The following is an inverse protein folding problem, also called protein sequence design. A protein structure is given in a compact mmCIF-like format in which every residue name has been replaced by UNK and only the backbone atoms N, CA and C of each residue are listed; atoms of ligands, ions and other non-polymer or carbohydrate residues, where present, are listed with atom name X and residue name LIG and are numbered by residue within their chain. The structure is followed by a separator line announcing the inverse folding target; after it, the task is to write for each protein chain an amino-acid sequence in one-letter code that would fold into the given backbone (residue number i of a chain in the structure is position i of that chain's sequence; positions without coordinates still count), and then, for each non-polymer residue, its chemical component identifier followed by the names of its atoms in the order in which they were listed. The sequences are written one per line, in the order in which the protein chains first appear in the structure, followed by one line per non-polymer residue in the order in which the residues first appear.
data_IF_481862463892
#
_entry.id   IF_481862463892
#
_cell.length_a   1.000
_cell.length_b   1.000
_cell.length_c   1.000
_cell.angle_alpha   90.00
_cell.angle_beta   90.00
_cell.angle_gamma   90.00
#
_symmetry.space_group_name_H-M   'P 1'
#
loop_
_entity.id
_entity.type
_entity.pdbx_description
1 polymer ?
#
# COMPACT_ATOMS: atom_id res chain seq x y z
N UNK A 1 -9.64 27.24 9.65
CA UNK A 1 -9.07 26.79 8.16
C UNK A 1 -8.25 25.22 8.13
N UNK A 2 -8.60 24.54 9.25
CA UNK A 2 -7.70 23.34 9.50
C UNK A 2 -8.20 21.77 9.00
N UNK A 3 -9.41 21.90 8.10
CA UNK A 3 -9.34 20.49 7.65
C UNK A 3 -8.62 19.96 6.73
N UNK A 4 -8.26 20.88 6.16
CA UNK A 4 -7.57 20.44 5.00
C UNK A 4 -5.98 20.16 5.25
N UNK A 5 -5.31 20.65 6.26
CA UNK A 5 -4.00 20.23 6.66
C UNK A 5 -3.74 18.79 7.62
N UNK A 6 -5.05 18.32 8.47
CA UNK A 6 -5.47 17.36 8.66
C UNK A 6 -5.09 16.34 7.85
N UNK A 7 -6.03 16.21 6.62
CA UNK A 7 -6.57 15.57 5.18
C UNK A 7 -4.90 15.01 4.43
N UNK A 8 -4.35 16.40 4.58
CA UNK A 8 -3.09 16.23 3.67
C UNK A 8 -2.04 15.33 4.54
N UNK A 9 -1.71 15.46 5.84
CA UNK A 9 -1.34 14.59 6.74
C UNK A 9 -1.29 13.24 6.60
N UNK A 10 -2.47 12.91 6.65
CA UNK A 10 -3.60 11.57 6.15
C UNK A 10 -2.75 10.54 5.46
N UNK A 11 -2.95 11.69 4.53
CA UNK A 11 -2.76 10.90 3.01
C UNK A 11 -1.10 11.06 2.74
N UNK A 12 -0.23 11.37 3.23
CA UNK A 12 0.87 11.45 3.07
C UNK A 12 1.17 10.08 3.98
N UNK A 13 0.56 10.09 5.10
CA UNK A 13 0.88 8.98 6.24
C UNK A 13 0.61 7.25 5.12
N UNK A 14 -0.85 7.57 4.84
CA UNK A 14 -1.02 6.31 3.90
C UNK A 14 0.03 6.37 2.64
N UNK A 15 0.44 6.96 1.83
CA UNK A 15 1.35 6.70 0.85
C UNK A 15 2.00 6.43 1.56
N UNK A 16 3.44 6.80 2.71
CA UNK A 16 4.48 6.60 3.30
C UNK A 16 4.41 5.11 3.48
N UNK A 17 3.36 4.29 4.21
CA UNK A 17 3.27 3.22 5.07
C UNK A 17 2.77 2.39 3.54
N UNK A 18 2.59 2.82 2.41
CA UNK A 18 2.21 1.82 1.44
C UNK A 18 4.17 1.85 0.88
N UNK A 19 4.83 3.10 0.83
CA UNK A 19 6.00 2.63 0.07
C UNK A 19 6.91 1.98 0.65
N UNK A 20 6.62 2.21 2.17
CA UNK A 20 7.41 1.14 3.26
C UNK A 20 6.91 -0.02 3.23
N UNK A 21 5.96 -0.24 3.26
CA UNK A 21 5.32 -1.94 2.85
C UNK A 21 5.96 -2.52 1.31
N UNK A 22 6.04 -1.86 0.43
CA UNK A 22 6.23 -2.32 -0.77
C UNK A 22 8.27 -2.27 -0.51
N UNK A 23 8.88 -1.28 -0.02
CA UNK A 23 10.26 -1.51 0.80
C UNK A 23 10.09 -2.63 1.54
N UNK A 24 9.19 -2.93 2.23
CA UNK A 24 9.90 -4.38 2.68
C UNK A 24 9.74 -5.65 2.22
N UNK A 25 8.79 -5.61 1.00
CA UNK A 25 8.22 -6.29 0.29
C UNK A 25 9.79 -7.03 -0.59
N UNK A 26 10.36 -5.71 -1.25
CA UNK A 26 11.64 -5.64 -1.96
C UNK A 26 12.67 -6.34 -1.01
N UNK A 27 12.87 -5.99 -0.11
CA UNK A 27 13.79 -6.34 0.29
C UNK A 27 13.50 -8.12 1.42
N UNK A 28 12.39 -8.12 1.64
CA UNK A 28 12.33 -9.71 1.96
C UNK A 28 12.01 -10.73 0.78
N UNK A 29 11.60 -10.36 -0.73
CA UNK A 29 11.58 -10.82 -1.60
C UNK A 29 12.69 -11.49 -2.36
N UNK A 30 14.64 -11.18 -2.46
CA UNK A 30 15.50 -12.00 -2.52
C UNK A 30 16.34 -12.34 -1.91
N UNK A 31 16.50 -13.73 -1.63
CA UNK A 31 17.98 -14.23 -1.22
C UNK A 31 18.71 -14.56 -2.52
N UNK A 32 19.32 -13.07 -2.37
CA UNK A 32 20.36 -12.93 -3.28
C UNK A 32 21.79 -13.27 -2.44
N UNK A 33 22.27 -13.77 -2.48
CA UNK A 33 23.81 -13.58 -1.66
C UNK A 33 24.62 -12.93 -1.99
N UNK A 34 24.52 -12.01 -1.88
CA UNK A 34 26.21 -11.28 -2.99
C UNK A 34 25.80 -9.91 -2.94
N UNK A 35 24.32 -9.50 -3.21
CA UNK A 35 23.30 -8.11 -3.27
C UNK A 35 23.76 -7.41 -2.51
N UNK A 36 24.13 -6.08 -3.22
CA UNK A 36 23.92 -5.17 -2.19
C UNK A 36 22.81 -4.30 -2.33
N UNK A 37 22.31 -3.67 -1.30
CA UNK A 37 21.30 -2.98 -0.67
C UNK A 37 20.55 -1.63 -2.26
N UNK A 38 21.52 -1.17 -2.59
CA UNK A 38 20.85 -0.75 -3.82
C UNK A 38 20.68 -1.41 -4.94
N UNK A 39 20.97 -1.98 -5.68
CA UNK A 39 20.96 -3.11 -6.32
C UNK A 39 19.31 -4.09 -6.33
N UNK A 40 19.31 -4.04 -5.05
CA UNK A 40 17.80 -4.83 -4.32
C UNK A 40 16.91 -3.45 -4.84
N UNK A 41 17.24 -1.81 -4.86
CA UNK A 41 16.04 -0.89 -5.10
C UNK A 41 16.17 -0.95 -6.71
N UNK A 42 17.35 -0.94 -7.13
CA UNK A 42 16.72 -0.38 -8.78
C UNK A 42 15.75 -1.71 -9.52
N UNK A 43 16.14 -2.79 -8.92
CA UNK A 43 14.96 -4.30 -9.42
C UNK A 43 13.53 -3.79 -8.53
N UNK A 44 13.69 -3.00 -7.75
CA UNK A 44 11.95 -2.59 -7.01
C UNK A 44 11.39 -1.64 -7.65
N UNK A 45 12.27 -0.62 -8.33
CA UNK A 45 11.71 0.51 -8.76
C UNK A 45 10.53 -0.05 -9.89
N UNK A 46 10.65 -0.80 -10.15
CA UNK A 46 8.80 -0.85 -10.72
C UNK A 46 7.88 -0.99 -10.11
N UNK A 47 7.72 -1.75 -9.39
CA UNK A 47 6.93 -1.49 -7.76
C UNK A 47 6.60 -0.60 -7.22
N UNK A 48 7.38 0.71 -7.21
CA UNK A 48 7.38 1.52 -6.51
C UNK A 48 6.81 2.69 -7.56
N UNK A 49 6.90 2.67 -8.91
CA UNK A 49 5.92 3.39 -10.17
C UNK A 49 4.56 2.76 -10.16
N UNK A 50 4.50 1.12 -9.88
CA UNK A 50 3.15 0.95 -9.94
C UNK A 50 2.20 1.47 -8.29
N UNK A 51 2.92 1.83 -7.15
CA UNK A 51 2.61 2.06 -6.15
C UNK A 51 1.54 3.53 -6.89
N UNK A 52 2.84 4.27 -7.15
CA UNK A 52 1.93 5.91 -7.86
C UNK A 52 1.21 5.84 -8.81
N UNK A 53 1.12 4.92 -9.74
CA UNK A 53 -0.07 4.88 -10.89
C UNK A 53 -1.57 4.26 -10.10
N UNK A 54 -1.10 3.40 -8.98
CA UNK A 54 -1.98 3.21 -8.43
C UNK A 54 -3.11 4.02 -7.47
N UNK A 55 -2.24 4.55 -7.07
CA UNK A 55 -2.64 6.12 -6.05
C UNK A 55 -3.32 6.83 -7.40
N UNK A 56 -2.58 7.13 -8.26
CA UNK A 56 -3.35 8.03 -9.44
C UNK A 56 -4.72 7.89 -9.78
N UNK A 57 -4.82 6.29 -10.43
CA UNK A 57 -6.11 5.56 -10.71
C UNK A 57 -6.77 5.58 -9.58
N UNK A 58 -6.81 5.47 -8.53
CA UNK A 58 -7.34 5.14 -7.52
C UNK A 58 -8.03 6.55 -6.84
N UNK A 59 -7.71 7.64 -7.60
CA UNK A 59 -7.14 8.64 -6.36
C UNK A 59 -7.69 8.69 -4.71
N UNK A 60 -6.73 8.23 -4.43
CA UNK A 60 -6.36 7.85 -2.78
C UNK A 60 -6.71 9.03 -2.05
N UNK A 61 -6.43 10.30 -2.53
CA UNK A 61 -6.68 11.50 -2.15
C UNK A 61 -8.06 12.07 -2.07
N UNK A 62 -9.01 11.62 -2.69
CA UNK A 62 -10.04 12.21 -2.69
C UNK A 62 -11.34 11.27 -1.80
N UNK A 63 -11.57 10.31 -1.52
CA UNK A 63 -12.21 9.43 -0.54
C UNK A 63 -11.82 8.59 0.49
N UNK A 64 -11.43 9.08 1.98
CA UNK A 64 -10.36 8.41 2.82
C UNK A 64 -11.63 6.98 2.99
N UNK A 65 -12.80 6.77 3.01
CA UNK A 65 -13.54 5.87 3.29
C UNK A 65 -13.72 4.73 2.71
N UNK A 66 -13.28 5.03 1.86
CA UNK A 66 -13.56 3.49 0.80
C UNK A 66 -11.93 2.51 0.94
N UNK A 67 -11.33 2.63 2.16
CA UNK A 67 -9.64 2.10 2.43
C UNK A 67 -9.15 0.57 1.46
N UNK A 68 -10.33 -0.14 1.60
CA UNK A 68 -10.16 -1.69 1.31
C UNK A 68 -10.15 -1.45 -0.74
N UNK A 69 -11.47 -0.80 -1.27
CA UNK A 69 -11.29 -0.86 -2.75
C UNK A 69 -10.31 0.34 -3.15
N UNK A 70 -9.45 0.97 -2.73
CA UNK A 70 -8.78 1.54 -2.99
C UNK A 70 -7.37 0.84 -2.66
N UNK A 71 -7.28 0.16 -1.62
CA UNK A 71 -6.52 -1.09 -1.44
C UNK A 71 -6.39 -1.91 -2.17
N UNK A 72 -7.33 -2.25 -3.17
CA UNK A 72 -7.13 -2.71 -3.78
C UNK A 72 -6.77 -3.12 -5.56
N UNK A 73 -7.19 -1.70 -5.88
CA UNK A 73 -6.56 -0.57 -6.82
C UNK A 73 -5.01 -1.02 -6.83
N UNK A 74 -4.44 0.29 -5.79
CA UNK A 74 -3.26 0.35 -5.61
C UNK A 74 -2.20 -0.91 -5.44
N UNK A 75 -2.72 -2.49 -5.20
CA UNK A 75 -2.37 -3.38 -5.44
C UNK A 75 -2.48 -4.17 -6.84
N UNK A 76 -3.68 -4.29 -7.34
CA UNK A 76 -3.57 -4.81 -8.62
C UNK A 76 -2.45 -3.81 -9.66
N UNK A 77 -2.89 -2.80 -9.54
CA UNK A 77 -1.81 -1.12 -10.37
C UNK A 77 -0.51 -1.77 -10.09
N UNK A 78 0.05 -2.09 -8.75
CA UNK A 78 1.57 -2.13 -8.41
C UNK A 78 1.74 -3.36 -8.92
N UNK A 79 0.95 -4.53 -9.09
CA UNK A 79 1.57 -5.87 -9.54
C UNK A 79 1.55 -5.63 -10.82
N UNK A 80 0.57 -5.49 -11.37
CA UNK A 80 0.09 -4.85 -12.75
C UNK A 80 1.82 -4.24 -13.82
N UNK A 81 1.50 -2.53 -13.10
CA UNK A 81 2.67 -2.19 -13.57
C UNK A 81 4.24 -2.51 -13.12
N UNK A 82 4.47 -3.08 -12.62
CA UNK A 82 5.97 -3.75 -11.57
C UNK A 82 5.93 -5.03 -12.62
N UNK A 83 5.18 -5.54 -13.46
CA UNK A 83 5.33 -6.82 -14.15
C UNK A 83 6.33 -6.52 -14.97
N UNK A 84 4.85 -5.38 -15.54
CA UNK A 84 5.34 -5.05 -17.15
C UNK A 84 6.01 -4.29 -17.05
N UNK A 85 7.04 -3.36 -15.93
CA UNK A 85 7.98 -2.73 -16.31
C UNK A 85 8.98 -3.64 -16.15
N UNK A 86 9.36 -4.93 -15.38
CA UNK A 86 10.25 -5.47 -15.13
C UNK A 86 10.26 -6.31 -16.94
N UNK A 87 9.39 -7.00 -17.15
CA UNK A 87 8.95 -7.23 -18.66
C UNK A 87 9.88 -6.65 -19.91
N UNK A 88 9.60 -5.22 -19.54
CA UNK A 88 10.09 -4.56 -20.40
C UNK A 88 11.55 -4.03 -20.70
N UNK A 89 12.20 -4.21 -19.36
CA UNK A 89 13.22 -4.01 -18.74
C UNK A 89 13.98 -5.30 -19.32
N UNK A 90 13.73 -6.26 -19.33
CA UNK A 90 13.95 -7.69 -19.60
C UNK A 90 14.47 -7.91 -18.16
N UNK A 91 14.05 -7.88 -16.81
CA UNK A 91 14.31 -8.50 -15.95
C UNK A 91 13.96 -9.27 -15.35
N UNK A 92 14.72 -10.55 -15.38
CA UNK A 92 13.88 -12.30 -15.01
C UNK A 92 12.79 -12.02 -14.54
N UNK A 93 11.88 -12.98 -14.80
CA UNK A 93 10.27 -12.64 -14.61
C UNK A 93 10.14 -13.98 -14.74
N UNK A 94 10.02 -15.20 -14.11
CA UNK A 94 9.56 -16.39 -13.72
C UNK A 94 7.93 -16.09 -13.22
N UNK A 95 7.10 -17.25 -13.77
CA UNK A 95 5.62 -17.62 -13.35
C UNK A 95 5.61 -17.44 -11.70
N UNK A 96 6.51 -18.15 -11.00
CA UNK A 96 6.60 -18.58 -9.97
C UNK A 96 6.80 -17.33 -9.05
N UNK A 97 7.41 -16.75 -9.88
CA UNK A 97 7.94 -14.71 -9.10
C UNK A 97 7.11 -14.27 -9.46
N UNK A 98 6.52 -14.09 -10.32
CA UNK A 98 5.05 -13.23 -10.58
C UNK A 98 3.73 -13.79 -9.59
N UNK A 99 3.49 -14.76 -9.63
CA UNK A 99 2.20 -15.27 -8.02
C UNK A 99 3.20 -14.93 -6.83
N UNK A 100 4.18 -15.28 -6.48
CA UNK A 100 4.67 -15.12 -4.98
C UNK A 100 4.53 -13.12 -4.99
N UNK A 101 4.64 -12.54 -6.12
CA UNK A 101 4.70 -11.44 -6.06
C UNK A 101 3.48 -10.87 -5.93
N UNK A 102 2.45 -11.07 -6.24
CA UNK A 102 1.21 -10.75 -6.81
C UNK A 102 0.61 -11.23 -4.99
N UNK A 103 1.02 -12.21 -4.09
CA UNK A 103 0.45 -12.38 -3.14
C UNK A 103 0.91 -11.39 -2.25
N UNK A 104 2.46 -11.92 -2.08
CA UNK A 104 3.26 -11.18 -1.35
C UNK A 104 2.45 -9.51 -1.36
N UNK A 105 2.29 -8.69 -2.49
CA UNK A 105 1.77 -7.00 -2.17
C UNK A 105 0.37 -7.24 -1.79
N UNK A 106 0.12 -8.77 -2.04
CA UNK A 106 -1.87 -8.22 -1.94
C UNK A 106 -1.90 -8.50 -0.20
N UNK A 107 -0.69 -9.63 0.63
CA UNK A 107 -1.11 -9.23 1.70
C UNK A 107 -0.48 -8.11 2.65
N UNK A 108 0.66 -7.23 1.65
CA UNK A 108 1.05 -6.34 2.32
C UNK A 108 0.27 -5.17 2.47
N UNK A 109 -0.44 -4.51 0.95
CA UNK A 109 -0.85 -3.18 0.45
C UNK A 109 -2.25 -3.97 0.88
N UNK A 110 -3.28 -4.92 0.62
CA UNK A 110 -4.35 -4.98 1.98
C UNK A 110 -4.81 -5.11 3.12
N UNK A 111 -3.22 -6.01 3.70
CA UNK A 111 -3.61 -6.79 5.13
C UNK A 111 -3.30 -5.39 6.68
N UNK A 112 -2.82 -4.24 5.94
CA UNK A 112 -2.93 -3.18 7.03
C UNK A 112 -4.18 -2.70 6.60
N UNK A 113 -4.44 -2.54 5.84
CA UNK A 113 -5.98 -1.83 5.57
C UNK A 113 -7.12 -2.64 6.07
N UNK A 114 -7.21 -3.96 6.00
CA UNK A 114 -7.75 -4.89 6.28
C UNK A 114 -8.03 -4.77 8.03
N UNK A 115 -6.49 -5.05 8.48
CA UNK A 115 -6.04 -4.62 9.99
C UNK A 115 -6.79 -3.19 10.84
N UNK A 116 -6.34 -2.24 10.21
CA UNK A 116 -7.29 -0.78 10.36
C UNK A 116 -8.52 -0.84 10.28
N UNK A 117 -9.28 -1.40 9.30
CA UNK A 117 -10.48 -1.49 9.10
C UNK A 117 -11.57 -2.31 10.19
N UNK A 118 -10.38 -3.83 10.60
CA UNK A 118 -11.23 -4.65 11.60
C UNK A 118 -10.89 -4.25 12.76
N UNK A 119 -9.71 -3.49 13.37
CA UNK A 119 -9.60 -2.50 14.68
C UNK A 119 -11.08 -1.49 14.58
N UNK A 120 -11.13 -0.46 13.39
CA UNK A 120 -11.84 0.51 13.57
C UNK A 120 -13.24 -0.48 13.84
N UNK A 121 -13.55 -1.26 13.19
CA UNK A 121 -15.07 -2.38 13.38
C UNK A 121 -15.13 -2.73 14.63
N UNK A 122 -13.71 -3.76 15.41
CA UNK A 122 -13.67 -3.74 16.48
C UNK A 122 -13.99 -2.63 17.54
N UNK A 123 -13.10 -2.42 18.13
CA UNK A 123 -13.72 -0.95 18.84
C UNK A 123 -14.52 0.22 18.87
N UNK A 124 -14.82 0.19 17.67
CA UNK A 124 -16.41 1.19 17.29
C UNK A 124 -17.32 0.73 17.48
N UNK A 125 -17.34 -0.86 17.70
CA UNK A 125 -18.47 -1.53 17.97
C UNK A 125 -18.53 -1.76 19.31
N UNK A 126 -17.26 -1.96 20.14
CA UNK A 126 -17.24 -2.38 21.87
C UNK A 126 -17.09 -0.95 22.24
N UNK A 127 -17.06 -0.06 21.53
CA UNK A 127 -17.05 1.35 22.39
C UNK A 127 -17.75 2.15 21.95
N UNK A 128 -19.29 2.26 21.59
CA UNK A 128 -19.50 3.23 21.10
C UNK A 128 -19.76 4.62 21.73
N UNK A 129 -19.62 5.27 21.19
CA UNK A 129 -19.14 7.12 20.96
C UNK A 129 -19.46 7.62 22.97
N UNK A 130 -18.64 7.10 23.81
CA UNK A 130 -18.58 8.17 24.91
C UNK A 130 -18.47 9.12 24.67
N UNK A 131 -18.23 9.70 23.60
CA UNK A 131 -17.51 11.20 23.02
C UNK A 131 -19.34 12.18 22.93
N UNK A 132 -20.38 11.33 22.60
CA UNK A 132 -21.52 12.38 22.48
C UNK A 132 -22.27 13.08 23.38
N UNK A 133 -22.13 12.77 24.64
CA UNK A 133 -22.40 13.63 26.00
C UNK A 133 -21.52 15.14 26.52
N UNK A 134 -20.43 14.49 25.78
CA UNK A 134 -19.60 15.96 26.71
C UNK A 134 -19.54 17.31 25.63
N UNK A 135 -20.06 17.08 24.40
CA UNK A 135 -20.40 18.39 23.60
C UNK A 135 -22.05 19.17 23.54
N UNK A 136 -22.51 18.05 23.60
CA UNK A 136 -23.65 18.91 24.09
C UNK A 136 -23.90 20.25 24.78
N UNK A 137 -23.25 21.20 24.53
CA UNK A 137 -24.29 22.15 25.46
C UNK A 137 -23.86 23.39 24.82
#
# INVERSE_FOLDING_TARGET
MEPKRARAASVIAYLLLDLVVVFLFIYAGRETRGAGLGERLVAGLPFFIGVLVGWAAGRVWQAPRAVLWKGIIVWGSTAAVGMLLRLVTGEPTDSRFVFITFIALGVFLIGWRGAAWVLDVLFGRVFPKVVDEKYRK
#
